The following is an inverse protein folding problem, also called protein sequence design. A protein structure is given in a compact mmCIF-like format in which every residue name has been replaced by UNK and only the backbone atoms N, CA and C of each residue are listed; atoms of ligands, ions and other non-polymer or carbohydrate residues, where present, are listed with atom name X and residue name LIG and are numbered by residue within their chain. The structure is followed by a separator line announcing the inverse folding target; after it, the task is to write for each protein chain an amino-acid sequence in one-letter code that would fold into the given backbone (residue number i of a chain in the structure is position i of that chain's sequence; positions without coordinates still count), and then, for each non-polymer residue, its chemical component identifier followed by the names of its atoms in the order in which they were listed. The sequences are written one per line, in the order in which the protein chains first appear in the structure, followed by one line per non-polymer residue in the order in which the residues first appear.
data_IF_403604776259
#
_entry.id   IF_403604776259
#
_cell.length_a   1.000
_cell.length_b   1.000
_cell.length_c   1.000
_cell.angle_alpha   90.00
_cell.angle_beta   90.00
_cell.angle_gamma   90.00
#
_symmetry.space_group_name_H-M   'P 1'
#
loop_
_entity.id
_entity.type
_entity.pdbx_description
1 polymer ?
#
# COMPACT_ATOMS: atom_id res chain seq x y z
N UNK A 1 20.97 -13.65 6.58
CA UNK A 1 20.98 -12.49 5.28
C UNK A 1 19.47 -11.96 5.19
N UNK A 2 19.31 -10.37 5.05
CA UNK A 2 17.75 -10.51 4.56
C UNK A 2 17.24 -10.63 3.06
N UNK A 3 16.74 -10.71 2.74
CA UNK A 3 16.22 -11.03 1.01
C UNK A 3 14.31 -10.57 1.22
N UNK A 4 14.52 -9.84 -0.06
CA UNK A 4 13.42 -9.11 -0.29
C UNK A 4 12.86 -9.01 -1.51
N UNK A 5 11.84 -9.85 -1.69
CA UNK A 5 11.37 -9.79 -3.21
C UNK A 5 10.08 -8.96 -3.17
N UNK A 6 10.44 -8.05 -4.60
CA UNK A 6 9.43 -6.51 -4.15
C UNK A 6 9.55 -5.80 -5.85
N UNK A 7 8.36 -5.19 -5.85
CA UNK A 7 7.86 -4.32 -7.12
C UNK A 7 7.96 -3.23 -6.38
N UNK A 8 8.51 -1.85 -7.32
CA UNK A 8 8.57 -0.24 -7.15
C UNK A 8 7.07 0.05 -6.71
N UNK A 9 6.10 -0.43 -7.38
CA UNK A 9 4.70 0.17 -7.29
C UNK A 9 4.17 -0.47 -6.06
N UNK A 10 4.44 -1.45 -5.88
CA UNK A 10 3.62 -2.57 -5.01
C UNK A 10 3.46 -1.80 -3.16
N UNK A 11 2.24 -1.31 -2.96
CA UNK A 11 2.07 -0.05 -2.01
C UNK A 11 2.19 -1.33 -0.43
N UNK A 12 2.54 -2.69 -0.81
CA UNK A 12 2.71 -3.67 0.49
C UNK A 12 4.09 -3.71 0.71
N UNK A 13 4.47 -3.73 -0.38
CA UNK A 13 6.33 -4.03 -0.33
C UNK A 13 6.63 -2.37 0.23
N UNK A 14 6.08 -1.42 -0.16
CA UNK A 14 6.26 -0.05 0.22
C UNK A 14 6.30 -0.24 1.27
N UNK A 15 5.44 -0.91 1.94
CA UNK A 15 5.41 -0.80 4.03
C UNK A 15 6.49 -1.43 4.21
N UNK A 16 7.38 -2.69 3.90
CA UNK A 16 8.40 -3.54 4.31
C UNK A 16 10.04 -2.74 4.12
N UNK A 17 9.66 -1.84 2.55
CA UNK A 17 10.87 -0.81 2.04
C UNK A 17 11.13 0.22 3.71
N UNK A 18 10.14 1.22 4.08
CA UNK A 18 10.03 2.10 5.11
C UNK A 18 10.10 1.30 6.46
N UNK A 19 9.89 0.16 6.78
CA UNK A 19 10.05 -0.33 7.70
C UNK A 19 11.85 -0.66 7.67
N UNK A 20 12.42 -1.51 6.98
CA UNK A 20 14.03 -1.47 6.81
C UNK A 20 14.50 -0.50 6.75
N UNK A 21 14.38 0.66 6.48
CA UNK A 21 14.87 1.72 6.38
C UNK A 21 14.70 2.73 7.33
N UNK A 22 13.55 2.41 8.33
CA UNK A 22 13.45 2.69 9.47
C UNK A 22 14.88 2.02 10.45
N UNK A 23 14.71 0.85 10.34
CA UNK A 23 15.35 0.57 10.83
C UNK A 23 16.96 -0.24 10.68
N UNK A 24 17.02 0.77 9.35
CA UNK A 24 18.55 0.71 9.11
C UNK A 24 19.19 -0.74 8.61
N UNK A 25 18.10 -1.87 8.37
CA UNK A 25 18.44 -3.03 7.69
C UNK A 25 18.69 -2.95 6.64
N UNK A 26 20.20 -3.61 6.07
CA UNK A 26 20.49 -3.94 4.77
C UNK A 26 19.85 -5.43 4.22
N UNK A 27 19.55 -5.54 2.88
CA UNK A 27 19.02 -6.53 2.43
C UNK A 27 18.96 -6.79 0.94
N UNK A 28 19.02 -7.88 0.32
CA UNK A 28 19.27 -8.66 -1.15
C UNK A 28 18.19 -8.29 -1.61
N UNK A 29 17.71 -7.06 -2.67
CA UNK A 29 16.72 -7.12 -3.42
C UNK A 29 16.55 -7.86 -4.63
N UNK A 30 15.18 -8.50 -4.63
CA UNK A 30 14.83 -9.13 -5.86
C UNK A 30 13.64 -8.59 -6.73
N UNK A 31 14.02 -7.54 -8.06
CA UNK A 31 12.92 -7.02 -8.33
C UNK A 31 12.06 -7.69 -9.21
N UNK A 32 10.80 -7.98 -8.92
CA UNK A 32 9.70 -8.41 -9.61
C UNK A 32 9.04 -7.70 -10.37
N UNK A 33 8.42 -8.49 -11.57
CA UNK A 33 8.05 -7.34 -12.75
C UNK A 33 6.77 -7.26 -12.68
N UNK A 34 5.95 -8.32 -11.97
CA UNK A 34 4.57 -8.58 -12.07
C UNK A 34 3.59 -8.99 -12.81
N UNK A 35 3.98 -9.47 -14.40
CA UNK A 35 4.18 -9.53 -15.39
C UNK A 35 4.11 -11.33 -15.75
N UNK A 36 3.79 -12.20 -14.98
CA UNK A 36 3.93 -13.85 -14.41
C UNK A 36 5.37 -14.26 -13.44
N UNK A 37 6.27 -13.74 -13.84
CA UNK A 37 7.21 -13.90 -12.68
C UNK A 37 6.66 -14.27 -11.59
N UNK A 38 6.13 -13.62 -11.09
CA UNK A 38 5.38 -14.24 -9.36
C UNK A 38 4.49 -15.59 -9.52
N UNK A 39 4.08 -15.85 -10.56
CA UNK A 39 3.43 -16.76 -10.72
C UNK A 39 4.62 -18.31 -11.19
N UNK A 40 5.98 -18.14 -11.43
CA UNK A 40 6.93 -18.70 -11.68
C UNK A 40 7.08 -20.22 -10.49
N UNK A 41 7.68 -21.06 -10.51
CA UNK A 41 6.91 -22.30 -9.60
C UNK A 41 8.20 -22.07 -8.61
N UNK A 42 9.48 -21.52 -8.99
CA UNK A 42 10.46 -21.17 -8.00
C UNK A 42 10.15 -20.17 -6.82
N UNK A 43 9.03 -19.03 -7.56
CA UNK A 43 8.47 -18.09 -6.56
C UNK A 43 7.42 -18.78 -5.62
N UNK A 44 6.60 -19.29 -6.17
CA UNK A 44 5.31 -19.91 -6.06
C UNK A 44 5.89 -20.81 -4.40
N UNK A 45 7.20 -21.56 -4.87
CA UNK A 45 7.76 -22.43 -3.18
C UNK A 45 7.58 -21.37 -2.00
N UNK A 46 8.21 -19.86 -2.46
CA UNK A 46 8.28 -18.34 -1.14
C UNK A 46 7.26 -18.12 -1.12
N UNK A 47 6.14 -17.65 -1.63
CA UNK A 47 4.94 -17.58 -2.08
C UNK A 47 4.01 -17.79 -2.49
N UNK A 48 2.88 -18.87 -1.78
CA UNK A 48 2.23 -19.32 -2.72
C UNK A 48 0.62 -18.60 -3.48
N UNK A 49 0.72 -17.13 -2.53
CA UNK A 49 -0.18 -16.16 -3.13
C UNK A 49 0.58 -15.58 -4.01
N UNK A 50 1.47 -15.79 -4.99
CA UNK A 50 1.92 -15.21 -6.15
C UNK A 50 1.90 -13.75 -6.10
N UNK A 51 2.21 -13.08 -4.91
CA UNK A 51 2.31 -11.83 -4.73
C UNK A 51 3.61 -11.55 -4.03
N UNK A 52 3.71 -9.94 -4.12
CA UNK A 52 4.84 -9.45 -3.51
C UNK A 52 4.21 -8.64 -2.03
N UNK A 53 5.38 -8.32 -1.05
CA UNK A 53 6.35 -8.45 -0.68
C UNK A 53 6.78 -9.86 -0.43
N UNK A 54 7.59 -10.65 -0.39
CA UNK A 54 8.16 -11.95 0.20
C UNK A 54 9.48 -11.31 0.92
N UNK A 55 9.77 -11.45 2.30
CA UNK A 55 10.84 -11.47 2.67
C UNK A 55 11.47 -12.72 3.17
N UNK A 56 12.67 -13.09 3.12
CA UNK A 56 13.24 -14.14 3.43
C UNK A 56 14.63 -13.83 4.08
N UNK A 57 14.19 -14.74 5.07
CA UNK A 57 15.26 -14.68 6.27
C UNK A 57 16.22 -15.98 6.45
N UNK A 58 17.13 -15.65 6.81
CA UNK A 58 18.37 -16.78 6.74
C UNK A 58 17.31 -18.46 5.88
N UNK A 59 17.11 -17.62 4.64
CA UNK A 59 16.45 -19.07 4.32
C UNK A 59 14.74 -19.36 4.72
N UNK A 60 14.42 -18.65 5.02
CA UNK A 60 13.12 -18.88 5.82
C UNK A 60 11.91 -17.76 5.18
N UNK A 61 10.89 -17.90 4.05
CA UNK A 61 10.12 -16.96 3.85
C UNK A 61 9.29 -16.54 4.96
N UNK A 62 8.92 -15.38 5.04
CA UNK A 62 8.04 -14.56 5.43
C UNK A 62 7.12 -13.98 4.71
N UNK A 63 5.77 -14.36 4.23
CA UNK A 63 4.75 -13.58 3.59
C UNK A 63 3.48 -12.63 4.53
N UNK A 64 3.04 -11.92 3.77
CA UNK A 64 1.86 -11.28 4.06
C UNK A 64 2.85 -9.55 4.69
N UNK A 65 2.55 -8.57 4.13
CA UNK A 65 3.27 -7.52 4.73
C UNK A 65 3.41 -6.84 5.75
N UNK A 66 1.91 -7.29 6.20
CA UNK A 66 1.75 -6.56 7.91
C UNK A 66 2.43 -7.57 8.66
N UNK A 67 2.39 -9.35 8.68
CA UNK A 67 3.01 -9.84 9.10
C UNK A 67 4.73 -9.89 9.07
N UNK A 68 5.49 -9.01 7.99
CA UNK A 68 6.50 -8.73 7.85
C UNK A 68 7.14 -7.21 8.55
N UNK A 69 6.07 -6.67 8.61
CA UNK A 69 6.44 -5.67 10.07
C UNK A 69 6.51 -5.95 11.21
N UNK A 70 5.72 -6.88 11.68
CA UNK A 70 5.88 -7.59 13.49
C UNK A 70 6.98 -8.33 12.88
N UNK A 71 7.23 -8.97 12.11
CA UNK A 71 8.65 -9.84 12.36
C UNK A 71 9.81 -8.59 12.41
N UNK A 72 9.94 -8.16 11.57
CA UNK A 72 10.92 -6.85 11.75
C UNK A 72 11.79 -6.64 13.10
N UNK A 73 10.13 -5.95 13.72
CA UNK A 73 10.31 -5.50 14.72
C UNK A 73 10.80 -6.03 15.91
N UNK A 74 10.14 -7.32 15.76
CA UNK A 74 10.39 -8.35 16.77
C UNK A 74 11.65 -9.05 16.86
N UNK A 75 12.24 -8.96 15.51
CA UNK A 75 13.65 -9.97 15.17
C UNK A 75 14.91 -8.65 15.74
N UNK A 76 14.34 -7.74 15.17
CA UNK A 76 15.60 -6.34 14.96
C UNK A 76 15.31 -5.40 16.17
N UNK A 77 14.84 -5.41 17.27
CA UNK A 77 14.14 -4.33 18.29
C UNK A 77 14.39 -3.27 18.35
N UNK A 78 15.71 -2.65 17.95
CA UNK A 78 16.21 -1.17 17.88
C UNK A 78 16.43 -0.92 16.59
N UNK A 79 15.59 0.71 16.28
CA UNK A 79 14.96 1.44 16.88
C UNK A 79 13.60 0.12 16.84
N UNK A 80 13.27 0.49 17.95
CA UNK A 80 11.47 0.08 17.91
C UNK A 80 10.06 0.78 17.46
N UNK A 81 9.53 0.38 16.34
CA UNK A 81 8.38 0.87 15.63
C UNK A 81 7.44 0.26 16.21
N UNK A 82 7.26 -0.56 17.36
CA UNK A 82 5.94 -0.98 18.12
C UNK A 82 5.96 -0.12 19.46
N UNK A 83 4.57 0.57 19.37
CA UNK A 83 4.67 1.58 21.07
C UNK A 83 5.02 0.83 22.19
N UNK A 84 5.41 1.09 23.18
CA UNK A 84 5.48 0.04 24.45
C UNK A 84 4.02 -0.46 25.25
N UNK A 85 2.91 1.08 25.33
CA UNK A 85 1.58 0.48 25.79
C UNK A 85 0.98 -0.50 24.77
N UNK A 86 -0.03 -1.33 26.11
CA UNK A 86 -0.59 -2.13 24.97
C UNK A 86 -1.65 -1.53 24.76
N UNK A 87 -2.43 -0.82 24.80
CA UNK A 87 -3.71 0.24 23.90
C UNK A 87 -2.83 0.60 22.69
N UNK A 88 -1.33 0.98 22.75
CA UNK A 88 -1.26 1.90 21.23
C UNK A 88 -0.68 0.81 20.80
N UNK A 89 -0.76 -0.43 20.86
CA UNK A 89 0.40 -1.82 20.77
C UNK A 89 -1.53 -2.24 19.57
N UNK A 90 -2.41 -2.29 20.29
CA UNK A 90 -3.74 -2.49 19.85
C UNK A 90 -3.87 -1.84 18.31
N UNK A 91 -4.06 -0.25 18.82
CA UNK A 91 -4.09 0.73 17.81
C UNK A 91 -3.43 0.00 16.54
N UNK A 92 -2.18 -0.14 16.66
CA UNK A 92 -0.80 -0.23 15.75
C UNK A 92 -2.01 -1.43 14.57
N UNK A 93 -2.07 -2.66 15.64
CA UNK A 93 -2.85 -3.67 15.00
C UNK A 93 -4.07 -3.42 14.42
N UNK A 94 -4.79 -2.20 15.03
CA UNK A 94 -6.08 -1.93 14.15
C UNK A 94 -5.96 -1.36 12.95
N UNK A 95 -5.10 -0.60 12.43
CA UNK A 95 -4.85 -0.61 11.51
C UNK A 95 -4.14 -0.82 10.33
N UNK A 96 -3.40 -2.03 11.24
CA UNK A 96 -2.91 -2.84 10.18
C UNK A 96 -4.12 -3.71 9.12
N UNK A 97 -5.21 -4.29 10.34
CA UNK A 97 -6.20 -5.04 10.02
C UNK A 97 -7.25 -4.29 8.93
N UNK A 98 -7.58 -2.83 9.02
CA UNK A 98 -8.34 -2.11 8.62
C UNK A 98 -7.55 -2.11 6.76
N UNK A 99 -5.94 -1.85 6.86
CA UNK A 99 -5.67 -1.94 5.73
C UNK A 99 -5.65 -3.28 4.98
N UNK A 100 -4.94 -4.13 5.52
CA UNK A 100 -5.20 -5.22 5.09
C UNK A 100 -6.58 -6.12 4.98
N UNK A 101 -7.90 -5.74 5.74
CA UNK A 101 -9.07 -6.50 4.95
C UNK A 101 -9.80 -5.49 4.23
N UNK A 102 -9.64 -4.23 3.93
CA UNK A 102 -10.51 -3.58 3.08
C UNK A 102 -9.97 -2.05 2.32
N UNK A 103 -9.04 -1.85 2.96
CA UNK A 103 -8.23 -0.54 2.26
C UNK A 103 -7.32 -1.09 1.07
N UNK A 104 -6.86 -2.11 1.01
CA UNK A 104 -5.82 -2.68 0.22
C UNK A 104 -6.92 -3.33 -1.11
N UNK A 105 -7.87 -3.91 -0.69
CA UNK A 105 -8.57 -4.06 -2.43
C UNK A 105 -9.22 -3.24 -2.57
N UNK A 106 -9.21 -1.90 -2.37
CA UNK A 106 -9.86 -0.63 -2.37
C UNK A 106 -8.83 0.30 -3.02
N UNK A 107 -7.67 0.45 -2.90
CA UNK A 107 -6.43 0.98 -3.26
C UNK A 107 -6.29 0.26 -4.96
N UNK A 108 -5.96 -1.10 -5.10
CA UNK A 108 -5.85 -2.23 -6.16
C UNK A 108 -7.14 -1.41 -7.01
N UNK A 109 -8.20 -1.23 -6.64
CA UNK A 109 -9.64 -1.33 -7.10
C UNK A 109 -9.25 0.72 -8.01
N UNK A 110 -9.42 1.21 -7.13
CA UNK A 110 -8.43 2.70 -7.64
C UNK A 110 -7.42 3.10 -8.83
N UNK A 111 -6.80 1.95 -8.01
CA UNK A 111 -5.01 1.88 -9.00
C UNK A 111 -5.49 1.40 -10.19
N UNK A 112 -6.17 0.47 -10.38
CA UNK A 112 -6.47 -0.71 -12.13
C UNK A 112 -7.55 0.58 -12.42
N UNK A 113 -8.49 1.16 -12.03
CA UNK A 113 -9.91 2.02 -12.56
C UNK A 113 -9.26 3.10 -13.23
N UNK A 114 -7.53 3.67 -12.74
CA UNK A 114 -7.30 4.79 -13.44
C UNK A 114 -6.05 4.88 -13.59
N UNK A 115 -4.62 4.91 -12.97
CA UNK A 115 -3.63 4.86 -13.91
C UNK A 115 -3.05 3.73 -14.61
N UNK A 116 -3.55 2.29 -13.72
CA UNK A 116 -2.48 1.25 -14.21
C UNK A 116 -3.60 0.47 -15.77
N UNK A 117 -4.87 1.36 -15.87
CA UNK A 117 -5.93 0.72 -16.69
C UNK A 117 -5.34 0.64 -18.11
N UNK A 118 -4.29 1.58 -18.89
CA UNK A 118 -3.56 1.38 -20.07
C UNK A 118 -2.29 1.07 -19.81
N UNK A 119 -2.00 0.07 -20.53
CA UNK A 119 -0.44 -0.48 -20.81
C UNK A 119 -0.32 -1.30 -19.77
N UNK A 120 -0.24 -1.48 -18.24
CA UNK A 120 0.05 -2.58 -17.38
C UNK A 120 -0.82 -3.41 -17.01
N UNK A 121 -2.12 -3.31 -17.69
CA UNK A 121 -3.98 -4.13 -17.44
C UNK A 121 -3.45 -5.39 -18.66
N UNK A 122 -2.99 -4.79 -19.62
CA UNK A 122 -2.57 -5.83 -20.78
C UNK A 122 -1.90 -6.90 -20.52
N UNK A 123 -0.66 -6.73 -19.90
CA UNK A 123 0.59 -7.63 -19.35
C UNK A 123 -0.30 -8.37 -18.77
N UNK A 124 -0.91 -7.95 -17.41
CA UNK A 124 -1.31 -8.25 -15.98
C UNK A 124 -2.77 -9.15 -16.68
N UNK A 125 -3.33 -9.22 -17.22
CA UNK A 125 -5.02 -9.84 -18.09
C UNK A 125 -4.10 -10.79 -19.17
N UNK A 126 -2.85 -11.12 -19.39
CA UNK A 126 -2.62 -12.43 -20.33
C UNK A 126 -2.51 -13.48 -19.12
N UNK A 127 -2.08 -12.90 -17.59
CA UNK A 127 -1.18 -13.75 -16.56
C UNK A 127 -2.32 -14.17 -15.50
N UNK A 128 -3.50 -13.53 -15.51
CA UNK A 128 -4.93 -13.38 -15.00
C UNK A 128 -5.21 -14.51 -14.27
N UNK A 129 -5.06 -15.32 -15.17
CA UNK A 129 -5.92 -16.98 -15.43
C UNK A 129 -4.96 -17.82 -14.28
N UNK A 130 -3.55 -17.73 -14.10
CA UNK A 130 -2.29 -18.05 -13.37
C UNK A 130 -2.71 -17.59 -11.52
N UNK A 131 -3.32 -16.62 -11.41
CA UNK A 131 -3.84 -16.33 -10.61
C UNK A 131 -4.28 -17.22 -9.59
N UNK A 132 -3.55 -17.31 -8.19
CA UNK A 132 -4.17 -18.56 -6.79
C UNK A 132 -5.66 -17.61 -6.49
N UNK A 133 -5.56 -16.15 -6.37
CA UNK A 133 -6.67 -15.91 -6.20
C UNK A 133 -7.86 -15.03 -7.18
N UNK A 134 -8.20 -16.26 -7.42
CA UNK A 134 -9.30 -15.87 -8.41
C UNK A 134 -10.53 -14.66 -8.06
N UNK A 135 -10.83 -14.73 -7.00
CA UNK A 135 -11.95 -13.30 -6.93
C UNK A 135 -10.89 -11.90 -6.91
N UNK A 136 -9.75 -12.04 -6.94
CA UNK A 136 -9.13 -10.58 -6.73
C UNK A 136 -8.96 -10.62 -8.23
N UNK A 137 -8.81 -11.54 -9.44
CA UNK A 137 -8.36 -11.54 -10.17
C UNK A 137 -9.23 -10.90 -11.01
N UNK A 138 -11.03 -11.45 -11.01
CA UNK A 138 -12.10 -11.12 -11.19
C UNK A 138 -12.69 -9.48 -11.28
N UNK A 139 -12.25 -9.29 -9.89
CA UNK A 139 -12.84 -7.62 -9.70
C UNK A 139 -11.68 -6.88 -10.55
N UNK A 140 -10.23 -7.26 -10.38
CA UNK A 140 -9.29 -6.75 -10.86
C UNK A 140 -9.78 -6.20 -12.58
N UNK A 141 -10.15 -7.49 -13.28
CA UNK A 141 -10.84 -7.73 -14.62
C UNK A 141 -11.66 -6.22 -14.57
N UNK A 142 -12.63 -6.18 -13.80
CA UNK A 142 -13.82 -5.33 -13.92
C UNK A 142 -13.29 -4.52 -14.12
N UNK A 143 -12.54 -4.04 -12.98
CA UNK A 143 -12.48 -1.98 -13.01
C UNK A 143 -11.30 -2.18 -14.36
N UNK A 144 -10.31 -2.62 -14.81
CA UNK A 144 -9.98 -2.81 -15.85
C UNK A 144 -11.05 -2.24 -17.19
N UNK A 145 -12.17 -3.11 -16.88
CA UNK A 145 -12.84 -3.20 -18.30
C UNK A 145 -13.60 -1.89 -18.21
N UNK A 146 -14.37 -1.25 -17.25
CA UNK A 146 -15.35 -0.14 -16.61
C UNK A 146 -14.23 0.95 -16.31
N UNK A 147 -13.51 0.61 -15.48
CA UNK A 147 -12.56 2.11 -15.05
C UNK A 147 -13.12 2.49 -14.12
N UNK A 148 -13.82 3.69 -14.10
CA UNK A 148 -14.23 4.47 -13.00
C UNK A 148 -15.61 4.02 -12.71
N UNK A 149 -16.10 3.61 -13.67
CA UNK A 149 -17.76 3.07 -13.65
C UNK A 149 -18.20 1.84 -13.39
N UNK A 150 -17.00 0.99 -13.23
CA UNK A 150 -16.87 -0.68 -12.21
C UNK A 150 -17.98 -0.29 -10.92
N UNK A 151 -18.67 -1.28 -10.96
CA UNK A 151 -19.31 -1.73 -10.00
C UNK A 151 -18.85 -1.68 -8.53
N UNK A 152 -17.19 -2.05 -8.45
CA UNK A 152 -16.53 -2.17 -7.20
C UNK A 152 -16.08 -0.75 -6.60
N UNK A 153 -15.91 0.00 -7.58
CA UNK A 153 -15.56 1.73 -7.18
C UNK A 153 -16.12 2.26 -5.99
N UNK A 154 -17.26 2.32 -5.91
CA UNK A 154 -18.41 3.72 -4.95
C UNK A 154 -17.71 2.51 -3.56
N UNK A 155 -17.61 1.22 -3.48
CA UNK A 155 -17.48 0.13 -2.02
C UNK A 155 -15.76 0.95 -2.18
N UNK A 156 -14.98 0.75 -3.07
CA UNK A 156 -13.67 1.34 -2.99
C UNK A 156 -12.97 2.74 -2.14
N UNK A 157 -14.07 3.82 -2.78
CA UNK A 157 -13.98 4.92 -2.25
C UNK A 157 -14.84 5.34 -1.18
N UNK A 158 -15.59 4.34 -0.73
CA UNK A 158 -16.05 4.60 1.24
C UNK A 158 -14.99 4.05 2.10
N UNK A 159 -14.41 2.94 1.70
CA UNK A 159 -13.27 2.53 2.44
C UNK A 159 -11.92 3.11 2.68
N UNK A 160 -11.27 4.01 1.60
CA UNK A 160 -10.60 5.17 1.73
C UNK A 160 -11.26 6.05 2.46
N UNK A 161 -12.43 6.51 2.43
CA UNK A 161 -13.11 7.59 3.23
C UNK A 161 -12.80 7.32 5.04
N UNK A 162 -13.02 5.86 4.63
CA UNK A 162 -13.34 5.32 6.27
C UNK A 162 -11.72 5.22 6.84
N UNK A 163 -10.72 5.11 6.09
CA UNK A 163 -9.57 5.25 6.70
C UNK A 163 -9.17 6.61 6.95
N UNK A 164 -9.52 7.51 6.07
CA UNK A 164 -9.06 8.96 6.53
C UNK A 164 -9.91 9.42 7.43
N UNK A 165 -11.06 9.00 7.73
CA UNK A 165 -11.77 9.54 9.32
C UNK A 165 -11.25 9.07 10.55
N UNK A 166 -10.64 7.93 10.14
CA UNK A 166 -10.36 7.49 11.31
C UNK A 166 -8.94 7.87 11.71
N UNK A 167 -7.88 8.29 10.80
CA UNK A 167 -6.92 8.66 10.92
C UNK A 167 -7.29 10.72 11.13
N UNK A 168 -7.89 11.37 11.02
CA UNK A 168 -8.37 12.59 11.43
C UNK A 168 -8.54 12.04 12.86
N UNK A 169 -9.20 11.44 13.48
CA UNK A 169 -9.78 11.44 14.61
C UNK A 169 -8.48 11.04 15.51
N UNK A 170 -7.53 9.69 14.90
CA UNK A 170 -6.11 9.81 15.69
C UNK A 170 -5.68 10.85 15.92
N UNK A 171 -5.51 12.01 14.58
CA UNK A 171 -4.52 12.69 15.21
C UNK A 171 -5.10 13.81 15.49
N UNK A 172 -6.17 14.29 15.77
CA UNK A 172 -6.71 15.52 16.74
C UNK A 172 -6.09 15.34 17.36
N UNK A 173 -5.36 14.45 18.31
CA UNK A 173 -4.58 14.47 19.90
C UNK A 173 -3.31 14.15 19.81
N UNK A 174 -2.59 13.22 18.89
CA UNK A 174 -1.37 12.74 18.02
C UNK A 174 -0.55 13.36 17.45
N UNK A 175 0.79 12.97 17.41
CA UNK A 175 1.05 13.80 16.16
C UNK A 175 1.43 12.81 15.18
N UNK A 176 1.49 10.80 15.43
CA UNK A 176 0.97 9.88 14.63
C UNK A 176 0.25 9.06 15.19
N UNK A 177 0.04 8.02 13.80
CA UNK A 177 -1.79 7.36 13.62
C UNK A 177 -1.38 6.30 15.58
N UNK A 178 -0.76 5.86 15.97
CA UNK A 178 -0.84 5.30 16.99
C UNK A 178 -0.01 6.03 18.79
N UNK A 179 0.26 7.17 18.55
CA UNK A 179 1.00 7.88 19.80
C UNK A 179 1.47 9.18 18.77
N UNK A 180 2.74 9.54 19.89
CA UNK A 180 3.85 10.58 19.99
C UNK A 180 4.36 10.68 18.65
N UNK A 181 4.99 8.84 18.64
CA UNK A 181 6.07 8.56 18.20
C UNK A 181 5.39 7.65 16.85
N UNK A 182 6.78 7.81 15.79
CA UNK A 182 6.26 7.22 14.59
C UNK A 182 6.17 5.57 14.37
N UNK A 183 5.43 4.59 14.27
CA UNK A 183 5.05 3.56 14.40
C UNK A 183 4.37 2.68 13.12
N UNK A 184 4.63 1.31 13.17
CA UNK A 184 4.26 0.35 11.83
C UNK A 184 2.95 0.84 11.80
N UNK A 185 1.96 1.82 13.00
CA UNK A 185 0.43 1.98 12.08
C UNK A 185 0.77 3.29 10.95
N UNK A 186 2.00 4.20 11.09
CA UNK A 186 2.13 4.94 10.19
C UNK A 186 2.49 4.50 8.83
N UNK A 187 3.44 3.52 9.19
CA UNK A 187 4.13 2.35 7.88
C UNK A 187 2.97 1.85 6.73
N UNK A 188 1.78 1.42 7.89
CA UNK A 188 0.82 0.47 7.21
C UNK A 188 0.08 1.34 6.55
N UNK A 189 -0.02 2.64 6.63
CA UNK A 189 -1.31 3.69 5.84
C UNK A 189 -0.11 4.55 5.14
N UNK A 190 1.01 5.17 5.54
CA UNK A 190 1.36 5.93 4.31
C UNK A 190 1.49 5.81 2.79
N UNK A 191 1.47 4.30 2.22
CA UNK A 191 1.87 3.78 0.80
C UNK A 191 0.67 4.15 0.01
N UNK A 192 -0.94 4.13 1.26
CA UNK A 192 -2.30 3.96 0.71
C UNK A 192 -2.57 5.59 0.24
N UNK A 193 -2.00 6.41 1.32
CA UNK A 193 -2.47 7.94 1.06
C UNK A 193 -1.66 8.57 0.29
N UNK A 194 -0.16 7.96 0.25
CA UNK A 194 0.51 8.73 -0.82
C UNK A 194 0.00 7.68 -2.70
N UNK A 195 -0.59 6.72 -2.51
CA UNK A 195 -1.26 6.40 -3.70
C UNK A 195 -2.68 6.85 -4.18
N UNK A 196 -3.41 7.36 -3.16
CA UNK A 196 -4.28 8.71 -3.62
C UNK A 196 -3.98 9.68 -3.52
N UNK A 197 -2.85 10.53 -3.08
CA UNK A 197 -2.07 11.89 -3.47
C UNK A 197 -1.88 11.21 -5.44
N UNK A 198 -1.10 10.23 -5.67
CA UNK A 198 -0.31 9.85 -7.33
C UNK A 198 -1.83 9.22 -7.93
N UNK A 199 -3.25 9.41 -7.65
CA UNK A 199 -4.11 9.17 -8.17
C UNK A 199 -4.62 10.70 -8.42
N UNK A 200 -4.76 11.63 -7.81
CA UNK A 200 -5.01 13.03 -7.68
C UNK A 200 -6.50 13.04 -6.92
N UNK A 201 -6.36 12.36 -6.23
CA UNK A 201 -7.53 12.08 -4.81
C UNK A 201 -6.93 12.86 -3.65
N UNK A 202 -6.10 13.48 -3.13
CA UNK A 202 -5.78 14.68 -2.26
C UNK A 202 -7.09 15.19 -1.54
N UNK A 203 -7.88 16.11 -2.75
CA UNK A 203 -8.72 16.77 -2.20
C UNK A 203 -9.90 16.17 -1.29
N UNK A 204 -9.60 14.43 -1.12
CA UNK A 204 -10.46 13.40 0.27
C UNK A 204 -9.79 13.99 1.47
N UNK A 205 -8.89 14.82 1.77
CA UNK A 205 -8.47 15.27 3.10
C UNK A 205 -7.75 16.33 3.00
N UNK A 206 -7.75 17.06 1.96
CA UNK A 206 -7.47 18.56 2.17
C UNK A 206 -8.06 19.57 2.78
N UNK A 207 -9.36 18.98 3.50
CA UNK A 207 -9.91 19.69 4.67
C UNK A 207 -9.93 19.31 5.62
N UNK A 208 -8.53 18.85 5.70
CA UNK A 208 -8.74 17.73 7.50
C UNK A 208 -6.95 18.30 7.54
N UNK A 209 -6.66 19.85 8.46
CA UNK A 209 -5.07 20.42 8.59
C UNK A 209 -4.57 18.91 9.40
N UNK A 210 -5.13 18.38 10.58
CA UNK A 210 -4.30 17.19 10.75
C UNK A 210 -3.69 16.06 10.33
N UNK A 211 -4.68 16.33 8.95
CA UNK A 211 -4.09 14.89 8.26
C UNK A 211 -3.37 15.65 7.30
N UNK A 212 -3.10 16.42 6.63
CA UNK A 212 -2.13 17.59 6.05
C UNK A 212 -0.98 17.65 6.54
N UNK A 213 -0.96 17.78 7.77
CA UNK A 213 0.02 17.86 8.96
C UNK A 213 1.02 16.84 9.09
N UNK A 214 0.06 15.51 9.07
CA UNK A 214 0.54 14.41 9.40
C UNK A 214 1.89 13.63 7.91
N UNK A 215 0.33 14.32 6.66
CA UNK A 215 1.44 13.46 5.48
C UNK A 215 2.29 14.50 5.46
N UNK A 216 2.73 16.04 5.31
CA UNK A 216 3.85 16.39 5.15
C UNK A 216 4.68 16.15 6.53
N UNK A 217 4.46 15.73 7.11
CA UNK A 217 5.72 15.32 8.37
C UNK A 217 6.51 13.65 7.83
N UNK A 218 5.68 12.78 7.35
CA UNK A 218 6.22 11.57 7.40
C UNK A 218 6.73 11.62 6.00
N UNK A 219 6.48 12.58 5.37
CA UNK A 219 7.21 13.09 3.77
C UNK A 219 8.57 13.64 4.14
N UNK A 220 8.91 14.10 5.56
CA UNK A 220 9.93 14.94 5.85
C UNK A 220 11.02 13.66 6.37
N UNK A 221 10.48 12.09 6.72
CA UNK A 221 11.42 11.23 6.47
C UNK A 221 11.96 10.50 5.92
N UNK A 222 13.33 10.40 5.73
CA UNK A 222 14.04 9.96 4.45
C UNK A 222 13.84 8.75 4.43
N UNK A 223 13.58 7.76 5.14
CA UNK A 223 13.02 6.36 5.14
C UNK A 223 11.77 6.30 4.23
N UNK A 224 10.71 7.16 4.35
CA UNK A 224 9.50 7.23 3.47
C UNK A 224 9.59 7.48 1.97
N UNK A 225 10.77 8.86 2.32
CA UNK A 225 11.11 9.18 0.68
C UNK A 225 12.02 7.80 -0.42
N UNK A 226 13.01 7.57 0.17
CA UNK A 226 13.55 6.51 -0.42
C UNK A 226 13.13 5.18 -0.04
N UNK A 227 11.90 4.75 0.55
CA UNK A 227 11.41 3.53 -0.04
C UNK A 227 10.02 3.59 -1.39
N UNK A 228 9.81 5.12 -1.33
CA UNK A 228 8.42 5.35 -2.25
C UNK A 228 9.28 5.88 -3.36
N UNK A 229 9.01 7.04 -3.43
CA UNK A 229 9.49 7.92 -4.49
C UNK A 229 10.59 8.03 -5.08
N UNK A 230 11.81 8.07 -4.64
CA UNK A 230 13.14 8.71 -4.96
C UNK A 230 13.66 7.45 -5.41
N UNK A 231 13.08 6.26 -5.46
CA UNK A 231 13.71 5.12 -6.21
C UNK A 231 12.44 4.46 -7.33
N UNK A 232 11.65 5.13 -7.89
CA UNK A 232 10.33 5.20 -9.01
C UNK A 232 11.66 6.19 -10.42
N UNK A 233 11.44 5.06 -10.92
CA UNK A 233 12.16 5.93 -12.17
C UNK A 233 10.54 6.17 -12.92
N UNK A 234 11.26 7.15 -14.14
CA UNK A 234 10.55 7.59 -15.28
C UNK A 234 9.38 6.88 -15.52
N UNK A 235 9.55 5.76 -16.10
CA UNK A 235 8.64 4.00 -16.01
C UNK A 235 7.75 3.70 -15.23
N UNK A 236 8.31 3.87 -14.43
CA UNK A 236 7.64 3.75 -12.82
C UNK A 236 6.03 4.63 -12.73
N UNK A 237 6.58 5.93 -12.86
CA UNK A 237 6.14 7.52 -12.41
C UNK A 237 4.63 7.32 -13.86
N UNK A 238 5.29 7.39 -15.19
CA UNK A 238 4.37 7.51 -16.17
C UNK A 238 3.31 6.91 -15.89
N UNK A 239 2.61 5.83 -15.64
CA UNK A 239 1.36 5.78 -15.16
C UNK A 239 0.27 6.79 -14.48
N UNK A 240 1.02 7.30 -13.64
CA UNK A 240 0.23 8.32 -12.98
C UNK A 240 0.32 9.72 -13.22
N UNK A 241 1.50 10.08 -14.31
CA UNK A 241 1.43 11.66 -14.59
C UNK A 241 0.60 11.51 -15.76
N UNK A 242 0.68 10.36 -16.78
CA UNK A 242 -0.35 10.51 -17.88
C UNK A 242 -2.09 10.06 -18.51
N UNK A 243 -2.73 9.53 -16.95
CA UNK A 243 -3.76 8.68 -16.60
C UNK A 243 -4.76 9.54 -16.90
N UNK A 244 -5.56 9.84 -17.79
CA UNK A 244 -6.77 10.08 -17.94
C UNK A 244 -8.29 9.34 -18.10
N UNK A 245 -9.61 9.97 -17.31
CA UNK A 245 -9.61 11.08 -17.03
C UNK A 245 -9.56 11.41 -15.27
N UNK A 246 -9.33 13.09 -15.35
CA UNK A 246 -9.30 13.02 -13.46
C UNK A 246 -10.57 12.61 -13.17
N UNK A 247 -9.79 11.78 -11.97
CA UNK A 247 -11.05 10.58 -11.33
C UNK A 247 -11.90 11.65 -10.18
N UNK A 248 -11.54 12.57 -9.57
CA UNK A 248 -12.40 13.68 -8.74
C UNK A 248 -13.86 13.91 -9.32
N UNK A 249 -13.64 14.38 -10.24
CA UNK A 249 -15.80 14.51 -10.22
C UNK A 249 -16.58 13.39 -9.80
N UNK A 250 -15.75 12.22 -10.47
CA UNK A 250 -16.89 10.91 -10.11
C UNK A 250 -16.51 10.22 -8.67
N UNK A 251 -15.57 10.67 -7.95
CA UNK A 251 -15.39 11.04 -6.30
C UNK A 251 -15.78 10.98 -6.04
N UNK A 252 -16.17 12.86 -6.30
CA UNK A 252 -16.65 13.66 -5.67
C UNK A 252 -18.56 13.26 -5.60
N UNK A 253 -19.28 13.10 -6.80
CA UNK A 253 -20.34 12.34 -6.98
C UNK A 253 -20.74 10.77 -6.03
N UNK A 254 -19.71 10.34 -6.18
CA UNK A 254 -19.95 9.09 -5.25
C UNK A 254 -19.80 9.40 -3.79
N UNK A 255 -19.09 10.33 -3.03
CA UNK A 255 -19.21 10.79 -2.05
C UNK A 255 -19.79 11.51 -1.65
N UNK A 256 -20.97 12.42 -2.36
CA UNK A 256 -21.73 12.79 -2.06
C UNK A 256 -23.17 12.23 -2.13
N UNK A 257 -23.44 11.03 -2.71
CA UNK A 257 -24.68 9.84 -2.69
C UNK A 257 -24.96 8.79 -1.88
N UNK A 258 -23.49 8.73 -0.89
CA UNK A 258 -23.62 8.47 0.26
C UNK A 258 -23.45 8.45 1.69
#
# INVERSE_FOLDING_TARGET
MLELYDNTNSVCAQKVRIALAEKGLEYQEHAMTLRGDQFEPRYLKLNPNGVVPTLVWEGHPVIESSIILYFLDETFPQPSLMPATPLARAQVRMYNKLIDEYVHTSCMVMTFATAFRVGLAQAQQAVAHQSPNKKRAEIKQDVITHGLDSKHVGDAIQQHRKLINWMSRSLEHQAYLAGRNFSLADIAVIPYIVRLDLLRLNAMWNEMPQLSDWYDRVWQRPSVRSALLDRMTENDKKPFNTFQPDPWPKVQQLLSAA
#
